data_IF_429719521898
#
_entry.id   IF_429719521898
#
_cell.length_a   1.000
_cell.length_b   1.000
_cell.length_c   1.000
_cell.angle_alpha   90.00
_cell.angle_beta   90.00
_cell.angle_gamma   90.00
#
_symmetry.space_group_name_H-M   'P 1'
#
loop_
_entity.id
_entity.type
_entity.pdbx_description
1 polymer ?
#
# COMPACT_ATOMS: atom_id res chain seq x y z
N UNK A 1 -8.39 20.98 5.71
CA UNK A 1 -8.54 20.15 6.62
C UNK A 1 -9.49 19.13 5.48
N UNK A 2 -10.93 19.27 5.48
CA UNK A 2 -11.22 18.21 4.35
C UNK A 2 -10.72 18.23 3.33
N UNK A 3 -9.93 18.73 2.19
CA UNK A 3 -9.70 18.27 1.03
C UNK A 3 -8.27 17.87 1.50
N UNK A 4 -7.66 17.37 2.57
CA UNK A 4 -6.30 16.56 2.91
C UNK A 4 -7.00 15.24 3.33
N UNK A 5 -7.98 15.56 4.00
CA UNK A 5 -8.95 13.93 4.55
C UNK A 5 -9.25 13.63 3.53
N UNK A 6 -9.99 13.65 2.24
CA UNK A 6 -10.24 13.10 1.02
C UNK A 6 -8.68 12.61 0.67
N UNK A 7 -8.00 13.30 0.33
CA UNK A 7 -6.82 12.34 -0.45
C UNK A 7 -6.53 12.02 0.40
N UNK A 8 -6.48 12.17 1.94
CA UNK A 8 -5.49 10.73 2.64
C UNK A 8 -6.90 9.43 2.67
N UNK A 9 -7.92 9.50 2.61
CA UNK A 9 -8.60 7.97 1.86
C UNK A 9 -8.43 8.00 1.15
N UNK A 10 -7.81 8.74 -0.29
CA UNK A 10 -7.69 8.28 -1.83
C UNK A 10 -6.52 7.55 -1.65
N UNK A 11 -5.76 8.26 -0.87
CA UNK A 11 -4.45 7.64 -1.15
C UNK A 11 -4.35 6.02 0.10
N UNK A 12 -4.81 5.76 0.98
CA UNK A 12 -5.37 4.80 1.69
C UNK A 12 -6.27 3.63 0.84
N UNK A 13 -7.32 4.29 0.05
CA UNK A 13 -7.70 3.11 -0.93
C UNK A 13 -6.96 2.26 -1.80
N UNK A 14 -5.99 3.46 -2.09
CA UNK A 14 -5.21 3.36 -3.58
C UNK A 14 -4.41 2.12 -3.28
N UNK A 15 -3.51 2.45 -2.13
CA UNK A 15 -2.23 1.87 -1.23
C UNK A 15 -3.08 0.46 -0.75
N UNK A 16 -4.41 -0.10 -0.43
CA UNK A 16 -4.96 -1.27 0.02
C UNK A 16 -5.33 -1.46 -0.94
N UNK A 17 -5.85 -1.12 -2.31
CA UNK A 17 -5.71 -1.73 -3.59
C UNK A 17 -4.53 -2.45 -3.94
N UNK A 18 -3.61 -2.06 -4.27
CA UNK A 18 -2.57 -2.37 -4.87
C UNK A 18 -1.89 -3.38 -3.92
N UNK A 19 -1.99 -3.33 -2.77
CA UNK A 19 -1.46 -4.02 -1.67
C UNK A 19 -2.46 -5.75 -1.55
N UNK A 20 -3.67 -5.74 -2.19
CA UNK A 20 -4.34 -6.75 -2.72
C UNK A 20 -3.75 -7.40 -3.78
N UNK A 21 -4.16 -6.71 -4.90
CA UNK A 21 -3.12 -6.66 -6.39
C UNK A 21 -1.47 -7.67 -6.08
N UNK A 22 -0.97 -7.03 -5.74
CA UNK A 22 0.32 -7.68 -5.27
C UNK A 22 0.80 -8.82 -4.58
N UNK A 23 -0.38 -9.58 -3.59
CA UNK A 23 -0.43 -10.03 -2.99
C UNK A 23 -0.85 -11.44 -3.34
N UNK A 24 -1.73 -11.27 -4.11
CA UNK A 24 -2.67 -12.52 -5.34
C UNK A 24 -1.66 -13.01 -6.76
N UNK A 25 -0.11 -11.66 -6.50
CA UNK A 25 0.37 -12.55 -8.24
C UNK A 25 1.58 -13.37 -7.13
N UNK A 26 0.97 -14.78 -8.18
CA UNK A 26 1.84 -15.71 -7.77
C UNK A 26 3.18 -15.69 -9.41
N UNK A 27 4.20 -16.51 -9.06
CA UNK A 27 4.99 -16.23 -9.52
C UNK A 27 6.49 -16.94 -9.25
N UNK A 28 7.01 -18.06 -9.95
CA UNK A 28 8.03 -18.72 -9.75
C UNK A 28 9.73 -18.19 -10.14
N UNK A 29 9.80 -17.19 -10.49
CA UNK A 29 10.59 -16.18 -10.80
C UNK A 29 11.06 -15.87 -9.53
N UNK A 30 12.41 -15.97 -9.16
CA UNK A 30 13.04 -14.64 -8.07
C UNK A 30 13.00 -13.99 -8.22
N UNK A 31 13.37 -13.14 -8.92
CA UNK A 31 13.41 -11.80 -9.64
C UNK A 31 12.09 -11.21 -9.55
N UNK A 32 10.80 -11.83 -9.82
CA UNK A 32 9.70 -11.41 -9.81
C UNK A 32 9.06 -11.44 -8.33
N UNK A 33 9.88 -12.37 -7.56
CA UNK A 33 9.08 -12.43 -5.92
C UNK A 33 9.83 -11.80 -5.41
N UNK A 34 10.76 -11.43 -5.60
CA UNK A 34 12.07 -10.51 -4.46
C UNK A 34 11.60 -8.79 -4.95
N UNK A 35 10.59 -8.47 -6.38
CA UNK A 35 10.00 -7.35 -6.82
C UNK A 35 8.55 -6.96 -5.77
N UNK A 36 7.89 -8.15 -5.79
CA UNK A 36 6.59 -8.08 -5.68
C UNK A 36 6.86 -7.65 -4.04
N UNK A 37 7.70 -8.92 -3.16
CA UNK A 37 8.01 -8.48 -2.03
C UNK A 37 8.28 -6.79 -1.56
N UNK A 38 9.36 -6.17 -2.15
CA UNK A 38 10.21 -5.02 -1.92
C UNK A 38 8.59 -4.06 -2.05
N UNK A 39 7.48 -4.23 -3.11
CA UNK A 39 6.25 -3.91 -3.27
C UNK A 39 5.28 -3.75 -2.15
N UNK A 40 5.06 -4.86 -1.77
CA UNK A 40 4.22 -5.40 -0.08
C UNK A 40 5.09 -4.84 0.72
N UNK A 41 6.07 -4.58 0.91
CA UNK A 41 6.87 -3.87 2.02
C UNK A 41 6.53 -2.39 1.90
N UNK A 42 6.70 -1.39 0.87
CA UNK A 42 6.27 -0.40 0.59
C UNK A 42 4.95 0.28 0.94
N UNK A 43 4.34 -0.86 0.74
CA UNK A 43 2.45 -0.36 0.52
C UNK A 43 2.16 -0.63 2.40
N UNK A 44 2.85 -1.65 3.28
CA UNK A 44 3.02 -1.86 4.61
C UNK A 44 2.81 -0.06 5.42
N UNK A 45 4.18 0.02 4.62
CA UNK A 45 4.61 1.20 5.30
C UNK A 45 3.74 2.65 5.07
N UNK A 46 3.27 2.76 3.89
CA UNK A 46 2.45 3.59 3.33
C UNK A 46 0.96 3.29 4.05
N UNK A 47 0.56 2.40 4.65
CA UNK A 47 -0.86 2.38 5.66
C UNK A 47 -0.62 2.16 6.57
N UNK A 48 0.70 2.10 7.60
CA UNK A 48 0.66 2.42 8.98
C UNK A 48 1.18 4.50 8.65
N UNK A 49 1.68 4.69 8.09
CA UNK A 49 1.88 6.26 8.02
C UNK A 49 0.50 6.93 7.49
N UNK A 50 -0.22 6.06 6.82
CA UNK A 50 -1.55 6.77 6.93
C UNK A 50 -2.38 6.89 7.88
N UNK A 51 -2.23 5.70 8.63
CA UNK A 51 -3.09 5.81 9.90
C UNK A 51 -2.99 6.63 11.16
N UNK A 52 -1.50 6.46 11.12
CA UNK A 52 -0.92 7.63 12.43
C UNK A 52 -1.20 9.25 11.97
N UNK A 53 -1.35 9.30 10.39
CA UNK A 53 -1.65 10.77 10.27
C UNK A 53 -3.15 11.05 10.69
N UNK A 54 -3.84 9.83 10.04
CA UNK A 54 -5.34 9.87 10.82
C UNK A 54 -5.84 10.30 12.32
N UNK A 55 -5.12 9.39 13.15
CA UNK A 55 -5.08 9.01 14.40
C UNK A 55 -5.05 10.46 14.97
N UNK A 56 -4.15 11.50 14.54
CA UNK A 56 -3.72 12.75 14.94
C UNK A 56 -4.57 13.85 14.57
#
# INVERSE_FOLDING_TARGET
>A
MVDILVKLLLLQATVADHRLQYATIETDEERERAFISGVLAALEFFEDAIEEVMEV
#
